data_IF_567773606227
#
_entry.id   IF_567773606227
#
_cell.length_a   1.000
_cell.length_b   1.000
_cell.length_c   1.000
_cell.angle_alpha   90.00
_cell.angle_beta   90.00
_cell.angle_gamma   90.00
#
_symmetry.space_group_name_H-M   'P 1'
#
loop_
_entity.id
_entity.type
_entity.pdbx_description
1 polymer ?
#
# COMPACT_ATOMS: atom_id res chain seq x y z
N UNK A 1 -15.72 -6.55 -1.80
CA UNK A 1 -15.08 -5.49 -2.34
C UNK A 1 -14.70 -5.44 -0.59
N UNK A 2 -13.38 -4.95 0.29
CA UNK A 2 -12.65 -5.11 1.54
C UNK A 2 -11.84 -3.57 1.85
N UNK A 3 -12.04 -2.98 1.01
CA UNK A 3 -11.23 -1.73 0.72
C UNK A 3 -11.21 -0.64 2.38
N UNK A 4 -13.15 -0.54 2.48
CA UNK A 4 -13.13 -0.36 3.82
C UNK A 4 -12.88 -1.05 5.30
N UNK A 5 -13.20 -1.69 5.44
CA UNK A 5 -12.49 -2.43 6.89
C UNK A 5 -11.06 -2.85 6.76
N UNK A 6 -10.23 -2.38 5.93
CA UNK A 6 -8.82 -2.96 5.34
C UNK A 6 -8.34 -1.46 5.79
N UNK A 7 -9.12 -0.56 5.45
CA UNK A 7 -8.54 0.58 5.56
C UNK A 7 -8.68 1.48 6.85
N UNK A 8 -9.76 0.81 7.49
CA UNK A 8 -9.71 1.20 9.24
C UNK A 8 -8.73 0.48 9.69
N UNK A 9 -8.25 -0.60 9.91
CA UNK A 9 -7.22 -1.65 10.21
C UNK A 9 -6.06 -0.60 11.19
N UNK A 10 -5.39 -1.61 12.06
CA UNK A 10 -3.88 -0.52 12.15
C UNK A 10 -3.26 -1.54 11.81
N UNK A 11 -1.93 -0.85 10.89
CA UNK A 11 -0.79 -1.89 10.20
C UNK A 11 0.15 -0.85 9.50
N UNK A 12 0.63 -0.40 10.54
CA UNK A 12 2.03 0.11 10.17
C UNK A 12 3.14 -0.73 10.27
N UNK A 13 4.29 -0.26 9.09
CA UNK A 13 5.56 -1.69 9.16
C UNK A 13 5.91 -2.44 9.95
N UNK A 14 6.02 -3.48 10.44
CA UNK A 14 6.62 -4.17 11.54
C UNK A 14 5.13 -4.28 12.01
N UNK A 15 3.90 -4.23 12.23
CA UNK A 15 3.09 -4.39 13.00
C UNK A 15 1.64 -4.66 12.31
N UNK A 16 1.75 -5.63 10.71
CA UNK A 16 0.63 -5.68 10.39
C UNK A 16 -0.27 -6.84 10.57
N UNK A 17 -0.25 -7.46 11.72
CA UNK A 17 -0.31 -8.40 12.52
C UNK A 17 -2.09 -8.34 12.47
N UNK A 18 -3.09 -7.09 12.43
CA UNK A 18 -4.38 -7.36 12.58
C UNK A 18 -5.08 -6.90 11.37
N UNK A 19 -4.21 -6.09 10.39
CA UNK A 19 -4.69 -6.35 9.10
C UNK A 19 -3.95 -8.28 8.81
N UNK A 20 -3.04 -8.84 8.63
CA UNK A 20 -3.15 -9.80 8.16
C UNK A 20 -4.17 -11.08 9.04
N UNK A 21 -4.49 -11.23 10.22
CA UNK A 21 -5.50 -11.83 11.01
C UNK A 21 -6.83 -11.84 10.21
N UNK A 22 -7.25 -10.15 10.07
CA UNK A 22 -8.60 -9.96 9.15
C UNK A 22 -8.54 -10.69 8.05
N UNK A 23 -7.27 -10.49 6.78
CA UNK A 23 -7.64 -10.96 5.39
C UNK A 23 -7.38 -12.64 5.71
N UNK A 24 -6.74 -13.25 6.67
CA UNK A 24 -6.64 -14.71 6.47
C UNK A 24 -7.82 -15.12 7.35
N UNK A 25 -8.93 -14.64 7.92
CA UNK A 25 -9.89 -15.03 8.27
C UNK A 25 -11.17 -14.73 7.36
N UNK A 26 -11.39 -13.65 6.34
CA UNK A 26 -12.30 -13.76 5.54
C UNK A 26 -11.84 -14.51 4.27
N UNK A 27 -10.64 -15.30 4.09
CA UNK A 27 -10.57 -16.01 2.82
C UNK A 27 -9.94 -17.23 2.61
N UNK A 28 -9.82 -17.54 4.06
CA UNK A 28 -9.09 -19.24 4.50
C UNK A 28 -10.02 -20.02 3.03
N UNK A 29 -11.61 -20.02 3.28
CA UNK A 29 -12.28 -20.88 2.42
C UNK A 29 -11.80 -21.06 1.01
N UNK A 30 -11.08 -20.00 0.56
CA UNK A 30 -10.71 -19.69 -0.53
C UNK A 30 -9.35 -20.43 -1.37
N UNK A 31 -8.79 -20.57 -0.07
CA UNK A 31 -7.21 -21.05 -0.40
C UNK A 31 -7.29 -22.53 -0.47
N UNK A 32 -6.24 -22.83 -1.50
CA UNK A 32 -5.89 -24.24 -1.69
C UNK A 32 -4.99 -24.69 -0.16
N UNK A 33 -3.51 -23.41 -0.41
CA UNK A 33 -2.63 -23.78 0.35
C UNK A 33 -2.73 -22.34 1.31
N UNK A 34 -2.30 -22.34 3.17
CA UNK A 34 -2.21 -20.80 3.45
C UNK A 34 -1.05 -20.77 4.00
N UNK A 35 -0.57 -20.33 4.40
CA UNK A 35 0.79 -19.94 5.68
C UNK A 35 1.98 -18.73 5.82
N UNK A 36 1.71 -18.19 6.48
CA UNK A 36 2.51 -16.94 6.93
C UNK A 36 3.88 -17.33 7.36
N UNK A 37 4.88 -16.37 6.44
CA UNK A 37 6.89 -16.95 6.51
C UNK A 37 6.98 -16.24 7.67
N UNK A 38 8.37 -16.52 7.82
CA UNK A 38 9.11 -16.12 9.06
C UNK A 38 9.48 -14.43 9.26
N UNK A 39 9.21 -13.56 8.35
CA UNK A 39 8.92 -12.32 7.95
C UNK A 39 7.76 -11.89 8.49
N UNK A 40 6.67 -12.46 8.53
CA UNK A 40 5.42 -12.05 9.03
C UNK A 40 3.96 -11.79 7.36
N UNK A 41 4.71 -12.07 5.90
CA UNK A 41 4.32 -12.50 4.96
C UNK A 41 2.88 -13.58 5.02
N UNK A 42 1.89 -13.31 4.66
CA UNK A 42 0.81 -13.74 4.15
C UNK A 42 0.79 -14.58 3.06
N UNK A 43 0.83 -16.11 2.82
CA UNK A 43 1.03 -16.46 1.32
C UNK A 43 -0.35 -17.66 1.16
N UNK A 44 -0.82 -17.37 -0.10
CA UNK A 44 -2.25 -18.32 -0.63
C UNK A 44 -1.69 -18.70 -1.96
N UNK A 45 -1.58 -20.08 -2.02
CA UNK A 45 -1.78 -21.39 -3.27
C UNK A 45 -3.09 -21.15 -3.74
N UNK A 46 -3.65 -20.72 -4.51
CA UNK A 46 -4.93 -21.13 -5.36
C UNK A 46 -4.69 -21.67 -6.19
N UNK A 47 -4.57 -23.40 -6.63
CA UNK A 47 -4.56 -23.78 -7.49
C UNK A 47 -5.80 -23.57 -9.05
N UNK A 48 -4.79 -23.45 -9.98
CA UNK A 48 -5.25 -23.06 -11.50
C UNK A 48 -5.94 -24.39 -12.17
N UNK A 49 -6.37 -23.88 -13.10
CA UNK A 49 -7.02 -24.67 -14.30
C UNK A 49 -5.42 -25.80 -15.11
N UNK A 50 -4.75 -24.72 -15.01
CA UNK A 50 -3.43 -25.03 -15.29
C UNK A 50 -2.05 -25.15 -14.43
N UNK A 51 -1.41 -26.12 -14.55
CA UNK A 51 -0.59 -26.03 -13.13
C UNK A 51 0.91 -26.15 -13.50
N UNK A 52 1.55 -25.70 -14.97
CA UNK A 52 2.90 -26.14 -15.48
C UNK A 52 3.66 -24.43 -15.18
N UNK A 53 2.54 -23.75 -14.69
CA UNK A 53 3.43 -21.79 -14.72
C UNK A 53 2.47 -21.64 -13.11
N UNK A 54 3.31 -20.65 -12.51
CA UNK A 54 3.29 -20.31 -11.53
C UNK A 54 3.09 -18.98 -11.87
N UNK A 55 2.30 -18.38 -11.40
CA UNK A 55 1.88 -16.70 -11.20
C UNK A 55 1.70 -16.23 -9.54
N UNK A 56 2.82 -14.98 -9.65
CA UNK A 56 3.12 -14.30 -7.97
C UNK A 56 2.00 -13.07 -8.33
N UNK A 57 1.00 -12.76 -6.86
CA UNK A 57 0.31 -11.73 -7.20
C UNK A 57 0.22 -10.88 -5.93
N UNK A 58 0.99 -10.33 -5.92
CA UNK A 58 1.31 -9.22 -4.42
C UNK A 58 0.95 -7.73 -4.38
N UNK A 59 0.80 -7.45 -3.13
CA UNK A 59 -0.04 -6.26 -2.71
C UNK A 59 0.57 -5.87 -1.43
N UNK A 60 1.03 -4.95 -0.26
CA UNK A 60 1.56 -4.60 0.36
C UNK A 60 0.58 -4.16 1.95
N UNK A 61 0.57 -4.92 2.83
CA UNK A 61 -0.62 -4.73 4.11
C UNK A 61 -0.10 -3.69 4.89
N UNK A 62 1.40 -3.20 4.61
CA UNK A 62 1.52 -1.93 5.92
C UNK A 62 1.05 -0.66 5.19
N UNK A 63 1.05 0.04 5.90
CA UNK A 63 0.65 1.11 5.88
C UNK A 63 2.02 2.57 6.72
N UNK A 64 2.31 3.79 6.07
CA UNK A 64 3.09 4.89 7.11
C UNK A 64 2.68 4.93 8.13
N UNK A 65 3.12 5.22 9.29
CA UNK A 65 2.51 5.82 10.18
C UNK A 65 4.03 6.52 11.26
N UNK A 66 4.16 6.18 12.24
CA UNK A 66 5.10 7.16 13.25
C UNK A 66 5.35 5.84 14.46
N UNK A 67 5.96 5.82 15.15
CA UNK A 67 6.77 4.96 16.74
C UNK A 67 7.16 6.40 17.85
N UNK A 68 6.59 5.73 18.99
CA UNK A 68 7.31 6.68 20.05
C UNK A 68 8.41 6.75 20.30
N UNK A 69 9.09 7.93 20.26
CA UNK A 69 10.78 7.60 20.20
C UNK A 69 11.35 8.18 21.70
N UNK A 70 10.04 9.13 22.62
CA UNK A 70 10.33 9.71 23.04
C UNK A 70 9.30 10.32 24.30
N UNK A 71 9.46 9.87 26.09
CA UNK A 71 7.88 10.79 26.50
C UNK A 71 8.98 11.45 27.24
N UNK A 72 8.32 12.97 27.07
CA UNK A 72 9.07 14.57 27.65
C UNK A 72 8.85 14.43 28.91
N UNK A 73 8.97 14.93 29.33
CA UNK A 73 8.45 15.62 31.52
C UNK A 73 7.45 15.93 31.47
N UNK A 74 7.10 17.05 30.34
CA UNK A 74 5.56 17.49 30.40
C UNK A 74 4.46 16.42 30.20
N UNK A 75 5.15 15.08 30.07
CA UNK A 75 3.91 14.30 29.82
C UNK A 75 3.32 14.03 28.05
N UNK A 76 4.08 15.27 26.66
CA UNK A 76 3.74 15.14 25.79
C UNK A 76 5.00 13.91 24.73
N UNK A 77 4.50 12.93 23.85
CA UNK A 77 5.08 12.41 23.13
C UNK A 77 6.06 13.01 21.97
N UNK A 78 7.51 12.70 22.02
CA UNK A 78 8.38 13.09 20.71
C UNK A 78 8.22 11.15 19.76
N UNK A 79 7.87 11.45 18.66
CA UNK A 79 7.66 10.66 17.57
C UNK A 79 8.64 10.67 16.64
N UNK A 80 8.83 9.52 16.14
CA UNK A 80 9.16 9.06 14.63
C UNK A 80 9.03 8.75 13.40
N UNK A 81 9.08 9.00 12.59
CA UNK A 81 7.95 8.13 11.03
C UNK A 81 8.55 6.89 11.08
N UNK A 82 7.54 6.29 10.49
CA UNK A 82 7.93 5.20 9.90
C UNK A 82 7.66 4.54 8.70
N UNK A 83 8.15 4.17 7.61
CA UNK A 83 8.13 4.63 6.16
C UNK A 83 7.87 6.30 5.84
N UNK A 84 7.94 6.38 4.49
CA UNK A 84 7.99 7.47 3.88
C UNK A 84 7.01 8.72 4.40
N UNK A 85 6.72 9.07 5.54
CA UNK A 85 5.69 10.14 6.21
C UNK A 85 6.47 11.44 6.25
N UNK A 86 5.49 12.79 5.60
CA UNK A 86 6.34 14.41 5.77
C UNK A 86 5.50 14.69 7.07
N UNK A 87 6.08 15.32 8.05
CA UNK A 87 5.45 16.06 9.22
C UNK A 87 4.52 16.92 8.41
N UNK A 88 4.94 17.54 7.57
CA UNK A 88 3.86 18.55 7.16
C UNK A 88 2.18 18.35 7.50
N UNK A 89 2.02 17.02 6.44
CA UNK A 89 0.33 16.81 6.26
C UNK A 89 -0.02 15.85 7.51
N UNK A 90 0.98 15.39 8.73
CA UNK A 90 0.66 15.10 9.95
C UNK A 90 -0.12 16.35 11.16
N UNK A 91 0.42 17.75 10.89
CA UNK A 91 -0.30 18.14 11.87
C UNK A 91 -1.56 18.36 12.13
N UNK A 92 -1.92 18.47 13.62
CA UNK A 92 -3.34 18.63 13.87
C UNK A 92 -4.37 17.21 13.36
N UNK A 93 -3.61 16.31 12.91
CA UNK A 93 -3.97 15.50 13.07
C UNK A 93 -4.39 14.11 14.18
N UNK A 94 -5.53 13.28 14.27
CA UNK A 94 -5.70 12.56 15.45
C UNK A 94 -5.13 11.07 15.28
N UNK A 95 -4.23 11.06 16.54
CA UNK A 95 -3.77 9.47 16.40
C UNK A 95 -4.52 8.78 17.38
N UNK A 96 -4.39 7.56 17.26
CA UNK A 96 -4.29 6.34 18.22
C UNK A 96 -2.76 5.46 19.10
N UNK A 97 -2.54 5.32 19.99
CA UNK A 97 -1.28 4.28 20.81
C UNK A 97 -1.63 3.65 21.72
N UNK A 98 -2.05 2.21 20.97
CA UNK A 98 -2.77 1.48 22.05
C UNK A 98 -4.25 1.45 22.09
N UNK A 99 -4.65 2.01 23.10
CA UNK A 99 -5.97 2.35 23.95
C UNK A 99 -5.97 4.04 24.00
N UNK A 100 -4.66 4.57 23.74
CA UNK A 100 -4.99 5.78 24.01
C UNK A 100 -5.17 6.71 22.76
N UNK A 101 -5.89 7.87 22.85
CA UNK A 101 -6.13 8.71 21.94
C UNK A 101 -4.69 10.42 22.15
N UNK A 102 -4.52 10.82 21.09
CA UNK A 102 -3.74 12.15 20.94
C UNK A 102 -3.76 12.87 20.01
N UNK A 103 -3.57 13.86 19.36
CA UNK A 103 -3.02 15.21 18.53
C UNK A 103 -1.65 15.43 18.61
N UNK A 104 -1.09 15.41 17.04
CA UNK A 104 0.17 15.96 16.72
C UNK A 104 -0.09 17.26 16.40
N UNK A 105 0.87 17.85 17.21
CA UNK A 105 0.24 19.23 17.33
C UNK A 105 2.32 19.97 17.40
N UNK A 106 2.09 20.89 17.30
CA UNK A 106 3.37 22.17 16.95
C UNK A 106 3.22 23.32 17.53
N UNK A 107 4.11 24.13 17.74
CA UNK A 107 3.83 25.91 17.96
C UNK A 107 2.74 26.24 17.54
N UNK A 108 1.50 26.97 18.13
CA UNK A 108 0.85 27.47 17.73
C UNK A 108 1.10 28.74 16.87
N UNK A 109 0.20 28.68 15.22
CA UNK A 109 0.51 29.75 14.37
C UNK A 109 0.82 30.82 14.83
N UNK A 110 -0.57 31.88 15.43
CA UNK A 110 0.31 33.11 16.01
C UNK A 110 1.26 33.34 17.56
N UNK A 111 1.95 31.72 17.60
CA UNK A 111 3.51 32.10 17.99
C UNK A 111 4.57 32.00 17.00
N UNK A 112 3.99 31.61 16.34
CA UNK A 112 5.66 31.62 14.99
C UNK A 112 5.69 33.06 14.53
N UNK A 113 7.08 33.07 14.78
CA UNK A 113 7.22 34.30 14.07
C UNK A 113 8.05 34.73 12.46
N UNK A 114 6.69 35.07 11.60
CA UNK A 114 6.28 35.62 10.06
C UNK A 114 6.71 33.62 9.61
N UNK A 115 6.32 33.89 7.81
CA UNK A 115 6.83 32.88 7.23
C UNK A 115 7.98 32.65 6.95
N UNK A 116 9.04 32.93 7.84
CA UNK A 116 10.21 32.11 7.66
C UNK A 116 10.52 31.25 8.71
N UNK A 117 9.73 30.81 9.69
CA UNK A 117 9.84 29.88 10.36
C UNK A 117 9.74 28.59 9.11
N UNK A 118 11.07 28.07 9.08
CA UNK A 118 10.82 26.89 8.66
C UNK A 118 9.61 25.70 8.90
N UNK A 119 8.96 24.97 8.06
CA UNK A 119 8.23 23.70 8.35
C UNK A 119 9.16 22.82 9.68
N UNK A 120 8.23 22.39 10.58
CA UNK A 120 8.65 21.85 11.70
C UNK A 120 9.32 20.63 10.67
N UNK A 121 10.78 20.06 12.15
CA UNK A 121 10.86 18.93 12.03
C UNK A 121 10.89 17.81 12.79
N UNK A 122 10.94 16.75 12.75
CA UNK A 122 10.14 15.79 13.42
C UNK A 122 10.36 15.98 15.16
N UNK A 123 11.72 16.05 15.06
CA UNK A 123 12.30 16.37 16.55
C UNK A 123 11.35 17.77 16.99
N UNK A 124 10.66 18.58 16.33
CA UNK A 124 10.01 19.76 17.20
C UNK A 124 8.09 19.38 17.08
N UNK A 125 8.10 18.39 16.54
CA UNK A 125 6.79 17.49 17.04
C UNK A 125 6.71 16.80 17.48
N UNK A 126 4.99 16.94 18.77
CA UNK A 126 4.99 16.24 19.86
C UNK A 126 3.23 15.67 19.97
N UNK A 127 3.03 14.61 20.34
CA UNK A 127 2.08 14.31 20.39
C UNK A 127 1.24 14.64 21.79
N UNK A 128 -0.21 14.81 21.59
CA UNK A 128 -0.33 15.57 23.40
C UNK A 128 -2.02 14.28 23.17
N UNK A 129 -1.41 13.68 24.70
CA UNK A 129 -2.58 12.59 25.12
C UNK A 129 -3.64 12.86 26.27
N UNK A 130 -2.93 14.41 26.82
CA UNK A 130 -3.77 14.68 27.78
C UNK A 130 -3.03 14.12 29.39
N UNK A 131 -1.99 13.99 29.72
CA UNK A 131 -1.56 13.39 30.43
C UNK A 131 -0.22 14.83 31.16
N UNK A 132 -0.39 14.47 32.74
CA UNK A 132 0.19 15.47 33.47
C UNK A 132 1.56 16.07 33.23
N UNK A 133 2.56 14.38 33.43
CA UNK A 133 3.68 14.33 33.52
C UNK A 133 4.23 13.01 32.79
N UNK A 134 5.39 13.30 32.87
CA UNK A 134 6.30 11.53 32.46
C UNK A 134 5.85 10.29 32.78
N UNK A 135 5.76 10.43 34.16
CA UNK A 135 5.56 9.45 35.09
C UNK A 135 4.06 8.34 34.74
N UNK A 136 2.93 9.93 34.35
CA UNK A 136 1.78 9.21 33.88
C UNK A 136 1.30 8.43 32.49
N UNK A 137 2.14 9.00 31.65
CA UNK A 137 2.66 8.79 30.36
C UNK A 137 3.21 7.49 30.44
N UNK A 138 4.41 7.47 30.71
CA UNK A 138 4.99 5.70 30.97
C UNK A 138 3.85 4.63 31.40
N UNK A 139 3.36 5.05 32.67
CA UNK A 139 2.11 4.15 32.99
C UNK A 139 1.67 3.78 31.79
N UNK A 140 1.14 4.51 30.72
CA UNK A 140 0.14 3.77 29.48
C UNK A 140 1.05 4.00 28.37
N UNK A 141 1.86 4.36 27.50
CA UNK A 141 3.00 4.37 26.78
C UNK A 141 3.96 4.42 26.96
N UNK A 142 4.67 2.93 25.83
CA UNK A 142 6.03 2.56 25.83
C UNK A 142 6.88 3.27 24.83
N UNK A 143 8.32 3.71 25.00
CA UNK A 143 8.99 3.54 23.69
C UNK A 143 8.63 2.58 22.90
N UNK A 144 9.06 2.77 21.28
CA UNK A 144 8.58 1.93 20.55
C UNK A 144 7.34 1.62 19.80
N UNK A 145 6.50 2.35 21.20
CA UNK A 145 4.57 1.70 20.80
C UNK A 145 4.10 2.60 19.18
N UNK A 146 3.58 1.83 18.51
CA UNK A 146 2.85 2.47 17.14
C UNK A 146 2.09 3.22 17.33
N UNK A 147 2.27 4.75 16.42
CA UNK A 147 1.23 5.73 16.22
C UNK A 147 0.57 5.73 15.09
N UNK A 148 -0.84 5.53 15.11
CA UNK A 148 -1.65 5.34 13.94
C UNK A 148 -2.34 6.48 14.03
N UNK A 149 -2.86 6.87 12.47
CA UNK A 149 -3.89 8.06 12.14
C UNK A 149 -5.27 7.27 12.03
N UNK A 150 -6.02 8.07 12.91
CA UNK A 150 -7.25 7.39 13.42
C UNK A 150 -8.87 8.22 11.83
N UNK A 151 -8.03 8.17 10.94
CA UNK A 151 -9.07 8.23 9.90
C UNK A 151 -9.84 7.63 9.51
N UNK A 152 -11.53 7.52 9.24
CA UNK A 152 -12.43 6.59 8.91
C UNK A 152 -12.49 6.59 7.26
N UNK A 153 -13.00 5.10 6.77
CA UNK A 153 -13.34 5.66 5.54
C UNK A 153 -14.69 6.23 5.24
N UNK A 154 -14.99 7.24 4.00
CA UNK A 154 -16.14 7.29 3.60
C UNK A 154 -16.26 6.99 2.03
N UNK A 155 -17.50 6.61 1.89
CA UNK A 155 -18.12 6.80 0.29
C UNK A 155 -18.44 8.14 -0.12
N UNK A 156 -18.22 8.56 -0.51
CA UNK A 156 -18.87 9.72 -0.91
C UNK A 156 -19.10 10.10 -2.48
N UNK A 157 -20.33 10.00 -3.49
CA UNK A 157 -20.54 10.27 -4.91
C UNK A 157 -19.66 9.21 -5.86
N UNK A 158 -18.74 9.63 -6.17
CA UNK A 158 -17.59 8.75 -7.27
C UNK A 158 -16.44 8.30 -6.37
N UNK A 159 -16.03 8.91 -5.26
CA UNK A 159 -14.58 8.98 -4.45
C UNK A 159 -14.55 7.58 -2.90
N UNK A 160 -14.21 7.27 -2.54
CA UNK A 160 -13.55 6.83 -1.75
C UNK A 160 -12.62 7.28 -0.97
N UNK A 161 -12.81 8.14 0.13
CA UNK A 161 -11.82 8.54 1.10
C UNK A 161 -11.37 7.73 2.33
N UNK A 162 -9.85 7.26 3.32
CA UNK A 162 -9.64 6.94 4.25
C UNK A 162 -8.21 7.12 4.26
N UNK A 163 -8.07 6.20 5.05
CA UNK A 163 -6.65 6.04 5.20
C UNK A 163 -5.79 4.88 4.75
N UNK A 164 -4.61 4.84 4.47
CA UNK A 164 -3.76 3.64 3.88
C UNK A 164 -4.97 2.61 2.79
N UNK A 165 -4.88 3.64 1.99
CA UNK A 165 -4.91 3.16 0.28
C UNK A 165 -4.30 2.51 -0.23
N UNK A 166 -2.73 3.00 -0.17
CA UNK A 166 -1.81 2.64 -0.49
C UNK A 166 -1.09 1.60 0.92
N UNK A 167 -1.53 0.10 0.93
CA UNK A 167 -2.03 -0.45 -0.48
C UNK A 167 -2.55 -1.32 0.42
N UNK A 168 -3.66 -1.17 0.86
CA UNK A 168 -4.96 -1.87 1.25
C UNK A 168 -6.02 -1.72 0.40
N UNK A 169 -5.66 -0.45 -1.32
CA UNK A 169 -6.54 -1.36 -2.20
C UNK A 169 -6.19 -2.53 -3.04
N UNK A 170 -4.53 -2.64 -2.97
CA UNK A 170 -3.95 -3.82 -3.51
C UNK A 170 -4.54 -4.92 -3.15
N UNK A 171 -4.27 -4.93 -1.50
CA UNK A 171 -4.90 -6.43 -0.76
C UNK A 171 -6.58 -6.35 -1.28
N UNK A 172 -7.64 -5.61 -0.83
CA UNK A 172 -8.64 -5.70 -1.45
C UNK A 172 -8.99 -6.34 -2.51
N UNK A 173 -8.21 -6.15 -3.78
CA UNK A 173 -8.12 -6.54 -5.06
C UNK A 173 -7.98 -7.89 -5.22
N UNK A 174 -6.70 -8.08 -4.18
CA UNK A 174 -6.44 -9.71 -4.05
C UNK A 174 -7.45 -10.78 -3.64
N UNK A 175 -7.94 -10.17 -2.80
CA UNK A 175 -9.07 -10.59 -1.79
C UNK A 175 -10.39 -11.34 -2.75
N UNK A 176 -10.66 -10.32 -3.66
CA UNK A 176 -11.85 -10.13 -4.55
C UNK A 176 -11.34 -11.25 -5.65
N UNK A 177 -10.06 -11.18 -6.25
CA UNK A 177 -9.37 -12.61 -6.66
C UNK A 177 -9.73 -13.63 -6.24
N UNK A 178 -9.21 -13.83 -4.92
CA UNK A 178 -9.38 -15.10 -4.36
C UNK A 178 -10.77 -15.44 -4.51
N UNK A 179 -11.77 -14.93 -4.48
CA UNK A 179 -13.04 -14.76 -3.63
C UNK A 179 -13.85 -15.29 -5.43
N UNK A 180 -13.18 -15.14 -6.41
CA UNK A 180 -13.83 -14.87 -7.44
C UNK A 180 -14.16 -16.57 -8.62
N UNK A 181 -13.28 -17.01 -7.58
CA UNK A 181 -13.43 -18.50 -8.46
C UNK A 181 -12.23 -19.05 -8.63
N UNK A 182 -11.57 -20.17 -9.55
CA UNK A 182 -10.62 -20.88 -10.10
C UNK A 182 -9.78 -19.76 -10.71
N UNK A 183 -7.90 -19.62 -10.45
CA UNK A 183 -7.55 -18.90 -11.96
C UNK A 183 -7.14 -20.10 -13.11
N UNK A 184 -6.45 -19.23 -13.60
CA UNK A 184 -6.17 -19.86 -14.89
C UNK A 184 -4.64 -20.64 -14.69
N UNK A 185 -3.84 -20.18 -13.96
CA UNK A 185 -2.61 -20.86 -13.89
C UNK A 185 -2.53 -21.13 -12.12
N UNK A 186 -1.53 -21.44 -11.58
CA UNK A 186 -1.49 -21.55 -9.97
C UNK A 186 -0.91 -20.65 -9.77
N UNK A 187 -1.87 -19.87 -8.67
CA UNK A 187 -1.74 -18.18 -8.44
C UNK A 187 -1.09 -18.41 -6.41
N UNK A 188 0.39 -17.81 -6.87
CA UNK A 188 0.04 -17.21 -5.40
C UNK A 188 0.06 -15.86 -4.66
N UNK A 189 -0.92 -15.41 -4.19
CA UNK A 189 -1.48 -14.57 -3.73
C UNK A 189 -0.93 -13.70 -2.30
N UNK A 190 0.01 -13.08 -2.42
CA UNK A 190 1.05 -12.62 -1.23
C UNK A 190 0.89 -11.01 -1.09
N UNK A 191 0.23 -11.11 0.29
CA UNK A 191 0.16 -9.85 1.17
C UNK A 191 1.38 -9.56 2.06
N UNK A 192 2.05 -8.75 1.42
CA UNK A 192 3.45 -8.43 2.04
C UNK A 192 3.31 -7.76 3.29
N UNK A 193 4.47 -7.87 3.97
CA UNK A 193 5.44 -6.76 4.94
C UNK A 193 6.45 -6.03 4.50
N UNK A 194 6.39 -4.79 5.38
CA UNK A 194 7.35 -3.74 5.54
C UNK A 194 8.12 -3.32 4.07
N UNK A 195 6.94 -2.78 3.40
CA UNK A 195 7.24 -2.55 1.58
C UNK A 195 7.61 -0.98 1.82
N UNK A 196 7.02 -0.18 2.75
CA UNK A 196 7.20 1.29 2.89
C UNK A 196 8.73 1.29 4.10
N UNK A 197 9.34 0.20 4.47
CA UNK A 197 10.63 0.54 5.18
C UNK A 197 11.69 -0.29 4.73
N UNK A 198 11.59 -0.42 3.11
CA UNK A 198 12.57 -0.69 1.94
C UNK A 198 11.99 -2.51 1.49
N UNK A 199 10.74 -2.90 0.73
CA UNK A 199 10.43 -3.89 0.39
C UNK A 199 11.10 -5.21 1.17
N UNK A 200 10.68 -5.20 1.98
CA UNK A 200 11.30 -6.29 2.99
C UNK A 200 10.79 -7.53 2.53
N UNK A 201 9.83 -7.96 2.58
CA UNK A 201 8.55 -8.74 2.61
C UNK A 201 8.93 -9.89 1.10
N UNK A 202 9.04 -8.88 0.24
CA UNK A 202 8.91 -9.08 -1.24
C UNK A 202 10.41 -9.78 -1.81
N UNK A 203 11.48 -9.31 -1.04
CA UNK A 203 12.92 -10.05 -1.03
C UNK A 203 12.60 -11.82 -0.40
N UNK A 204 12.19 -12.14 0.60
CA UNK A 204 11.64 -13.26 0.95
C UNK A 204 10.96 -13.79 0.06
N UNK A 205 9.76 -13.63 -0.20
CA UNK A 205 8.64 -14.00 -0.56
C UNK A 205 9.13 -14.65 -2.25
N UNK A 206 10.06 -13.84 -3.26
CA UNK A 206 10.04 -14.30 -4.31
C UNK A 206 11.01 -15.82 -4.16
N UNK A 207 12.16 -15.21 -3.03
CA UNK A 207 12.87 -17.16 -3.23
C UNK A 207 12.31 -18.37 -3.01
N UNK A 208 11.17 -18.09 -1.68
CA UNK A 208 10.43 -19.26 -1.41
C UNK A 208 9.74 -19.68 -2.69
N UNK A 209 8.95 -18.84 -3.67
CA UNK A 209 7.94 -18.85 -4.47
C UNK A 209 8.42 -19.58 -5.75
N UNK A 210 9.34 -18.60 -6.06
CA UNK A 210 10.28 -18.51 -7.55
C UNK A 210 8.96 -18.74 -8.93
N UNK A 211 7.94 -17.41 -8.86
CA UNK A 211 7.26 -17.82 -9.66
C UNK A 211 8.04 -17.19 -11.14
N UNK A 212 7.09 -18.07 -12.23
CA UNK A 212 7.23 -17.79 -13.78
C UNK A 212 7.14 -15.82 -14.03
N UNK A 213 5.99 -15.43 -13.57
CA UNK A 213 5.63 -14.13 -13.68
C UNK A 213 5.61 -13.49 -12.01
N UNK A 214 5.36 -12.49 -12.52
CA UNK A 214 4.92 -11.44 -10.93
C UNK A 214 3.91 -10.19 -11.45
N UNK A 215 3.16 -9.69 -10.76
CA UNK A 215 2.38 -8.92 -10.95
C UNK A 215 2.09 -8.40 -9.76
N UNK A 216 2.39 -7.03 -9.07
CA UNK A 216 2.26 -5.85 -8.36
C UNK A 216 0.93 -5.43 -8.37
N UNK A 217 0.19 -5.31 -7.64
CA UNK A 217 -1.03 -4.66 -7.37
C UNK A 217 -0.47 -3.37 -6.49
N UNK A 218 -0.81 -2.14 -6.89
CA UNK A 218 -0.64 -0.87 -5.89
C UNK A 218 -1.13 -0.17 -6.17
N UNK A 219 -1.19 0.88 -5.20
CA UNK A 219 -1.50 2.11 -5.38
C UNK A 219 -0.42 3.45 -5.77
N UNK A 220 -1.21 4.15 -6.80
CA UNK A 220 0.02 5.23 -6.75
C UNK A 220 -0.45 6.69 -7.07
N UNK A 221 0.73 7.85 -6.92
CA UNK A 221 0.19 9.21 -6.66
C UNK A 221 -0.27 9.76 -8.13
N UNK A 222 -1.73 9.78 -7.60
CA UNK A 222 -2.53 11.40 -8.63
C UNK A 222 -1.83 12.45 -8.47
N UNK A 223 -1.10 13.07 -9.52
CA UNK A 223 -0.42 14.40 -9.36
C UNK A 223 -1.94 15.65 -9.90
N UNK A 224 -2.68 15.34 -10.24
CA UNK A 224 -4.02 16.02 -11.26
C UNK A 224 -4.58 16.65 -10.40
N UNK A 225 -3.67 17.77 -9.74
CA UNK A 225 -4.31 18.97 -8.24
C UNK A 225 -3.98 20.38 -9.38
N UNK A 226 -5.08 21.37 -9.19
CA UNK A 226 -4.95 22.53 -9.68
C UNK A 226 -3.83 23.29 -9.59
N UNK A 227 -2.71 22.98 -8.53
CA UNK A 227 -1.66 23.80 -8.74
C UNK A 227 -0.65 23.13 -9.21
N UNK A 228 -0.78 22.07 -10.42
CA UNK A 228 0.63 20.82 -10.95
C UNK A 228 0.13 21.18 -12.03
N UNK A 229 0.94 21.48 -13.09
CA UNK A 229 0.50 21.39 -14.71
C UNK A 229 0.89 19.84 -14.81
N UNK A 230 0.35 19.56 -15.99
CA UNK A 230 -0.32 18.15 -16.33
C UNK A 230 0.37 17.06 -16.96
N UNK A 231 1.94 18.21 -17.50
CA UNK A 231 3.17 17.62 -17.28
C UNK A 231 4.09 16.97 -16.82
N UNK A 232 3.21 17.25 -15.22
CA UNK A 232 4.33 16.34 -14.00
C UNK A 232 3.03 15.90 -13.34
N UNK A 233 2.27 15.67 -13.65
CA UNK A 233 1.32 14.34 -12.94
C UNK A 233 1.78 13.32 -13.55
N UNK A 234 1.91 12.46 -11.98
CA UNK A 234 2.03 10.62 -12.61
C UNK A 234 0.77 9.97 -13.18
N UNK A 235 -0.17 10.10 -12.12
CA UNK A 235 -1.51 9.62 -13.01
C UNK A 235 -2.63 10.67 -12.92
N UNK A 236 -3.94 10.23 -13.54
CA UNK A 236 -4.84 11.00 -13.51
C UNK A 236 -5.96 10.18 -12.61
N UNK A 237 -6.85 10.94 -11.98
CA UNK A 237 -8.04 10.15 -11.16
C UNK A 237 -8.93 10.18 -12.29
N UNK A 238 -9.72 9.19 -12.13
CA UNK A 238 -10.82 8.56 -13.18
C UNK A 238 -10.75 8.38 -14.82
N UNK A 239 -8.60 8.05 -15.38
CA UNK A 239 -8.30 7.31 -16.08
C UNK A 239 -8.30 6.04 -16.11
N UNK A 240 -8.70 5.10 -15.32
CA UNK A 240 -8.47 4.41 -15.07
C UNK A 240 -6.90 3.59 -14.03
N UNK A 241 -7.24 2.18 -14.27
CA UNK A 241 -5.60 2.04 -13.66
C UNK A 241 -4.17 2.56 -14.14
N UNK A 242 -3.32 2.38 -13.37
CA UNK A 242 -1.60 2.36 -14.18
C UNK A 242 -0.94 1.87 -14.05
N UNK A 243 -0.68 1.94 -15.53
CA UNK A 243 0.21 0.55 -16.05
C UNK A 243 1.87 0.90 -15.86
N UNK A 244 2.75 0.57 -15.41
CA UNK A 244 4.09 1.52 -15.17
C UNK A 244 5.14 0.85 -16.12
N UNK A 245 5.57 1.44 -16.86
CA UNK A 245 6.52 0.77 -17.66
C UNK A 245 8.41 1.08 -16.87
N UNK A 246 8.41 1.70 -16.03
CA UNK A 246 9.72 2.08 -15.18
C UNK A 246 9.48 2.58 -14.04
N UNK A 247 9.92 2.51 -12.93
CA UNK A 247 9.88 2.95 -11.55
C UNK A 247 11.65 3.50 -11.20
N UNK A 248 11.70 3.91 -10.22
CA UNK A 248 13.35 3.80 -9.62
C UNK A 248 14.12 2.62 -8.86
N UNK A 249 15.13 2.37 -10.15
CA UNK A 249 15.79 1.09 -9.99
C UNK A 249 15.17 -0.26 -10.54
N UNK A 250 14.04 0.08 -11.69
CA UNK A 250 13.49 -1.03 -12.21
C UNK A 250 13.29 -0.81 -13.81
N UNK A 251 13.29 -1.19 -14.71
CA UNK A 251 12.66 -0.85 -16.25
C UNK A 251 11.95 -2.25 -16.26
N UNK A 252 10.60 -1.81 -16.31
CA UNK A 252 9.47 -3.48 -16.33
C UNK A 252 9.77 -4.03 -17.64
N UNK A 253 9.71 -5.27 -17.67
CA UNK A 253 9.61 -6.50 -18.94
C UNK A 253 8.70 -6.12 -19.93
N UNK A 254 9.31 -5.92 -20.78
CA UNK A 254 8.48 -5.50 -22.08
C UNK A 254 7.46 -6.03 -22.62
N UNK A 255 7.63 -7.62 -22.12
CA UNK A 255 6.59 -8.72 -22.30
C UNK A 255 5.56 -8.90 -21.39
N UNK A 256 5.71 -8.22 -20.23
CA UNK A 256 4.69 -7.92 -19.05
C UNK A 256 4.15 -6.76 -19.31
N UNK A 257 4.78 -5.32 -19.58
CA UNK A 257 4.09 -4.58 -19.65
C UNK A 257 3.63 -4.68 -21.02
N UNK A 258 3.53 -5.23 -22.35
CA UNK A 258 2.45 -5.09 -23.49
C UNK A 258 1.52 -6.70 -22.82
N UNK A 259 1.55 -7.44 -22.44
CA UNK A 259 0.59 -8.48 -21.94
C UNK A 259 -0.85 -7.45 -21.22
N UNK A 260 -0.08 -6.54 -19.99
CA UNK A 260 -1.10 -5.64 -19.28
C UNK A 260 -1.84 -4.75 -20.10
N UNK A 261 -0.93 -4.01 -20.97
CA UNK A 261 -1.46 -3.23 -22.32
C UNK A 261 -2.54 -3.70 -23.24
N UNK A 262 -2.32 -4.74 -23.72
CA UNK A 262 -2.99 -5.61 -24.92
C UNK A 262 -4.66 -6.07 -23.74
N UNK A 263 -4.47 -6.85 -22.72
CA UNK A 263 -5.63 -6.80 -22.00
C UNK A 263 -6.46 -6.21 -21.59
N UNK A 264 -5.79 -4.56 -20.88
CA UNK A 264 -6.49 -3.59 -21.41
C UNK A 264 -7.72 -3.21 -22.02
N UNK A 265 -6.65 -3.12 -23.79
CA UNK A 265 -7.55 -2.74 -24.60
C UNK A 265 -8.59 -3.55 -25.33
N UNK A 266 -8.20 -4.95 -25.35
CA UNK A 266 -9.18 -6.01 -25.68
C UNK A 266 -10.42 -6.35 -25.04
N UNK A 267 -10.07 -5.91 -23.64
CA UNK A 267 -11.47 -5.75 -22.99
C UNK A 267 -12.16 -4.21 -23.24
N UNK A 268 -11.58 -3.62 -23.55
CA UNK A 268 -12.17 -2.10 -23.51
C UNK A 268 -11.97 -1.21 -22.21
N UNK A 269 -11.28 -1.28 -21.30
CA UNK A 269 -10.82 -1.05 -20.07
C UNK A 269 -9.70 0.04 -20.07
N UNK A 270 -10.46 1.31 -20.12
CA UNK A 270 -9.71 2.47 -19.60
C UNK A 270 -8.65 2.29 -18.77
N UNK A 271 -7.19 2.96 -19.54
CA UNK A 271 -6.18 2.59 -18.67
C UNK A 271 -5.29 4.56 -18.87
N UNK A 272 -4.29 4.26 -18.30
CA UNK A 272 -3.36 5.18 -18.56
C UNK A 272 -1.37 4.82 -18.18
N UNK A 273 -0.57 5.32 -18.49
CA UNK A 273 0.66 4.99 -18.40
C UNK A 273 1.09 5.88 -16.89
N UNK A 274 1.72 5.77 -16.07
CA UNK A 274 2.52 6.02 -14.85
C UNK A 274 3.64 6.63 -15.37
N UNK A 275 3.62 8.34 -15.68
CA UNK A 275 4.41 9.21 -16.26
C UNK A 275 5.86 9.35 -15.57
N UNK A 276 5.62 9.28 -14.41
CA UNK A 276 6.89 9.52 -13.32
C UNK A 276 7.38 7.96 -13.16
N UNK A 277 8.88 8.27 -13.47
CA UNK A 277 9.40 7.04 -12.48
C UNK A 277 10.23 6.94 -11.00
N UNK A 278 9.65 7.80 -10.68
CA UNK A 278 9.37 7.88 -8.49
C UNK A 278 8.95 7.02 -8.05
N UNK A 279 9.70 6.73 -6.93
CA UNK A 279 8.85 5.43 -5.93
C UNK A 279 9.36 4.40 -6.43
N UNK A 280 9.34 3.21 -5.56
CA UNK A 280 9.80 2.45 -5.69
C UNK A 280 8.39 1.17 -5.79
N UNK A 281 8.16 -0.09 -5.89
CA UNK A 281 7.60 -1.20 -5.59
C UNK A 281 8.30 -2.64 -5.84
N UNK A 282 7.45 -3.45 -4.44
CA UNK A 282 7.79 -4.99 -4.58
C UNK A 282 8.27 -5.91 -5.82
N UNK A 283 7.93 -5.24 -7.36
CA UNK A 283 8.13 -5.90 -8.08
C UNK A 283 9.83 -5.62 -8.45
N UNK A 284 10.76 -4.37 -8.10
CA UNK A 284 11.57 -4.36 -7.84
C UNK A 284 12.51 -5.29 -7.53
N UNK A 285 11.92 -5.80 -6.52
CA UNK A 285 12.99 -7.15 -5.79
C UNK A 285 12.73 -8.37 -6.26
N UNK A 286 11.37 -8.47 -6.91
CA UNK A 286 10.91 -9.72 -7.89
C UNK A 286 11.96 -9.56 -9.10
N UNK A 287 12.15 -9.06 -9.61
CA UNK A 287 12.79 -8.55 -10.92
C UNK A 287 14.81 -8.68 -10.73
N UNK A 288 14.83 -8.55 -9.22
CA UNK A 288 16.61 -8.50 -9.01
C UNK A 288 16.94 -9.69 -8.22
N UNK A 289 15.65 -10.58 -7.71
CA UNK A 289 15.96 -12.18 -7.49
C UNK A 289 16.68 -12.33 -8.28
N UNK A 290 17.40 -14.16 -7.53
CA UNK A 290 18.72 -14.65 -8.10
C UNK A 290 18.15 -15.58 -9.18
N UNK A 291 16.62 -15.25 -9.52
CA UNK A 291 16.14 -16.23 -10.60
C UNK A 291 15.56 -15.22 -11.89
N UNK A 292 15.54 -13.89 -11.75
CA UNK A 292 15.31 -12.73 -12.76
C UNK A 292 13.68 -12.86 -12.77
N UNK A 293 12.74 -12.76 -12.06
CA UNK A 293 11.52 -13.22 -12.52
C UNK A 293 10.98 -11.90 -13.09
N UNK A 294 10.40 -12.11 -14.63
CA UNK A 294 9.55 -10.89 -15.20
C UNK A 294 8.62 -10.34 -14.21
N UNK A 295 8.52 -8.98 -13.91
CA UNK A 295 7.49 -8.54 -13.30
C UNK A 295 6.94 -7.43 -13.49
N UNK A 296 5.46 -7.37 -13.30
CA UNK A 296 4.88 -5.73 -13.71
C UNK A 296 4.14 -5.25 -12.79
N UNK A 297 3.56 -4.09 -12.80
CA UNK A 297 2.97 -2.95 -11.85
C UNK A 297 1.54 -2.46 -12.71
N UNK A 298 0.87 -2.44 -11.51
CA UNK A 298 -1.25 -2.33 -11.98
C UNK A 298 -0.98 -1.57 -10.98
N UNK A 299 -1.43 -0.35 -10.96
CA UNK A 299 -1.46 0.48 -9.77
C UNK A 299 -2.81 1.58 -9.73
N UNK A 300 -3.66 1.24 -8.79
CA UNK A 300 -4.55 2.72 -8.41
C UNK A 300 -4.02 3.79 -8.51
N UNK A 301 -4.75 4.62 -9.30
CA UNK A 301 -4.78 6.55 -9.20
C UNK A 301 -4.83 6.73 -7.53
N UNK A 302 -4.17 7.43 -6.99
CA UNK A 302 -4.78 7.82 -5.55
C UNK A 302 -3.96 9.17 -5.22
N UNK A 303 -4.83 10.19 -4.81
CA UNK A 303 -4.54 11.53 -4.64
C UNK A 303 -3.76 11.10 -2.87
N UNK A 304 -2.86 11.91 -2.41
CA UNK A 304 -2.46 12.15 -0.76
C UNK A 304 -1.81 10.56 -0.38
N UNK A 305 -1.56 10.08 -1.25
CA UNK A 305 -0.79 8.56 -0.78
C UNK A 305 0.31 8.80 -0.15
N UNK A 306 0.33 8.53 1.34
CA UNK A 306 1.56 8.75 2.52
C UNK A 306 1.09 9.93 3.18
N UNK A 307 0.00 9.94 3.60
CA UNK A 307 -1.04 10.59 4.48
C UNK A 307 -1.31 10.03 5.17
N UNK A 308 -2.51 11.05 6.31
CA UNK A 308 -3.38 10.20 7.37
C UNK A 308 -4.65 10.42 6.49
N UNK A 309 -4.48 11.06 5.23
CA UNK A 309 -6.19 10.89 4.07
C UNK A 309 -5.98 10.59 2.62
N UNK A 310 -6.17 9.71 1.98
CA UNK A 310 -6.17 9.90 0.55
C UNK A 310 -7.68 9.21 0.16
N UNK A 311 -7.61 9.81 -0.93
CA UNK A 311 -8.93 10.01 -2.23
C UNK A 311 -8.47 9.05 -3.27
N UNK A 312 -9.67 8.41 -3.87
CA UNK A 312 -9.35 7.59 -4.96
C UNK A 312 -10.61 6.93 -5.24
N UNK A 313 -10.88 7.08 -6.83
CA UNK A 313 -12.31 7.23 -7.59
C UNK A 313 -12.53 5.70 -7.99
N UNK A 314 -14.19 5.53 -7.53
CA UNK A 314 -14.50 4.44 -7.92
C UNK A 314 -14.02 3.21 -8.93
N UNK A 315 -14.48 4.12 -9.80
CA UNK A 315 -14.18 3.62 -11.55
C UNK A 315 -12.42 2.96 -11.10
N UNK A 316 -11.09 3.71 -11.00
CA UNK A 316 -10.14 3.23 -11.20
C UNK A 316 -10.01 2.00 -10.56
N UNK A 317 -10.56 2.05 -9.15
CA UNK A 317 -10.53 0.63 -8.18
C UNK A 317 -11.08 -0.65 -8.92
N UNK A 318 -12.36 0.06 -9.97
CA UNK A 318 -13.23 -1.03 -10.28
C UNK A 318 -12.99 -2.06 -11.70
N UNK A 319 -12.15 -0.89 -12.33
CA UNK A 319 -11.92 -1.12 -13.55
C UNK A 319 -9.85 -1.86 -13.35
N UNK A 320 -9.31 -1.57 -12.69
CA UNK A 320 -8.15 -2.34 -11.65
C UNK A 320 -8.72 -3.98 -11.46
N UNK A 321 -9.98 -3.73 -10.87
CA UNK A 321 -10.13 -5.20 -10.40
C UNK A 321 -10.75 -5.99 -11.54
N UNK A 322 -10.87 -5.57 -12.37
CA UNK A 322 -11.46 -6.07 -13.94
C UNK A 322 -10.40 -6.26 -14.70
N UNK A 323 -9.24 -5.40 -14.95
CA UNK A 323 -8.22 -6.05 -15.17
C UNK A 323 -7.41 -7.14 -14.86
N UNK A 324 -7.07 -7.12 -13.30
CA UNK A 324 -6.58 -7.66 -12.79
C UNK A 324 -7.09 -9.52 -12.72
N UNK A 325 -8.91 -9.38 -12.96
CA UNK A 325 -9.25 -10.68 -13.10
C UNK A 325 -8.71 -11.62 -14.69
N UNK A 326 -8.91 -10.56 -15.86
CA UNK A 326 -8.53 -11.01 -16.78
C UNK A 326 -6.99 -11.57 -17.28
N UNK A 327 -5.94 -10.54 -16.44
CA UNK A 327 -4.82 -11.22 -16.18
C UNK A 327 -4.83 -12.73 -15.68
N UNK A 328 -5.50 -12.52 -14.34
CA UNK A 328 -5.04 -13.80 -13.82
C UNK A 328 -6.09 -15.06 -14.30
N UNK A 329 -7.82 -14.86 -13.80
CA UNK A 329 -8.71 -15.31 -13.72
C UNK A 329 -9.01 -16.27 -15.06
N UNK A 330 -8.46 -15.37 -16.33
CA UNK A 330 -8.60 -15.95 -17.61
C UNK A 330 -7.67 -15.87 -17.93
N UNK A 331 -6.05 -15.75 -17.61
CA UNK A 331 -5.05 -16.51 -18.00
C UNK A 331 -4.06 -15.57 -19.42
N UNK A 332 -4.55 -13.79 -19.23
CA UNK A 332 -3.88 -13.31 -20.41
C UNK A 332 -2.58 -13.13 -19.95
N UNK A 333 -2.48 -13.41 -18.96
CA UNK A 333 -1.27 -13.24 -18.09
C UNK A 333 0.06 -14.21 -18.90
N UNK A 334 -0.71 -15.36 -19.59
CA UNK A 334 0.27 -16.37 -20.18
C UNK A 334 1.44 -16.24 -21.29
N UNK A 335 1.08 -14.69 -21.88
CA UNK A 335 1.78 -13.51 -22.85
C UNK A 335 3.39 -13.28 -22.35
N UNK A 336 3.56 -13.05 -21.13
CA UNK A 336 4.22 -12.72 -20.45
C UNK A 336 5.82 -13.43 -20.35
N UNK A 337 5.06 -14.86 -20.17
CA UNK A 337 6.07 -16.01 -20.71
C UNK A 337 7.47 -15.89 -21.23
N UNK A 338 8.15 -16.56 -20.60
CA UNK A 338 9.68 -17.07 -21.77
C UNK A 338 9.29 -18.51 -22.18
N UNK A 339 9.09 -18.49 -23.46
CA UNK A 339 9.35 -20.16 -24.14
C UNK A 339 10.19 -20.74 -24.11
#
# INVERSE_FOLDING_TARGET
MYLKELSELSGISGDEGEVRDFIKSHIASYADEMWVDNVGNLLILKKGRESEKKVLIAAHMDEVGMMVVRINEDGTLGVAPVGGLDVRVCLGKRVRIGDVYGVIGYKAIHLQKKVEDKFPAWHDVKVFCGFKNKDEAAENVKLGDYVYFTTTFEEKGEYFSGKAFDDRGGCSILMDLLSSGEPAYDTIFAFLVQEETGLRGSSVVVEQVKPDVAIVVETTTAGDVPELEENRWATHLGDGPAVTFAHRGYVVDPRVFQTIVEAAEKAGIRYQYKRRTAGGTDAFRFARSAYGVPAGVVSIPCRYIHSPISLMRKDDYHETLKLMQLLVMEGEVKKAWRD
#
